data_IF_265293078327
#
_entry.id   IF_265293078327
#
_cell.length_a   1.000
_cell.length_b   1.000
_cell.length_c   1.000
_cell.angle_alpha   90.00
_cell.angle_beta   90.00
_cell.angle_gamma   90.00
#
_symmetry.space_group_name_H-M   'P 1'
#
loop_
_entity.id
_entity.type
_entity.pdbx_description
1 polymer ?
#
# COMPACT_ATOMS: atom_id res chain seq x y z
N UNK A 1 0.15 -7.17 -30.20
CA UNK A 1 -0.72 -8.42 -30.60
C UNK A 1 -0.35 -9.62 -31.19
N UNK A 2 0.46 -10.14 -30.70
CA UNK A 2 1.79 -10.90 -31.51
C UNK A 2 2.18 -12.22 -30.74
N UNK A 3 0.94 -13.34 -29.71
CA UNK A 3 1.46 -14.29 -28.56
C UNK A 3 0.73 -15.21 -28.74
N UNK A 4 -0.10 -15.35 -30.31
CA UNK A 4 -1.38 -16.12 -29.90
C UNK A 4 -1.25 -17.34 -30.87
N UNK A 5 -0.52 -16.76 -31.98
CA UNK A 5 -0.51 -17.74 -33.04
C UNK A 5 0.75 -19.05 -32.42
N UNK A 6 1.88 -18.53 -31.79
CA UNK A 6 2.80 -19.68 -32.00
C UNK A 6 2.58 -20.64 -30.80
N UNK A 7 1.23 -20.80 -29.90
CA UNK A 7 1.65 -21.78 -28.95
C UNK A 7 0.60 -22.42 -29.78
N UNK A 8 -0.48 -22.43 -31.01
CA UNK A 8 -1.10 -23.18 -31.22
C UNK A 8 -0.61 -24.04 -32.55
N UNK A 9 0.80 -23.38 -33.23
CA UNK A 9 1.56 -24.71 -34.23
C UNK A 9 2.46 -25.59 -33.32
N UNK A 10 2.63 -25.19 -32.07
CA UNK A 10 3.24 -26.75 -31.34
C UNK A 10 2.85 -27.52 -31.14
N UNK A 11 1.14 -27.19 -30.50
CA UNK A 11 0.61 -28.61 -30.30
C UNK A 11 0.19 -29.39 -31.51
N UNK A 12 0.44 -28.59 -32.63
CA UNK A 12 -0.16 -29.60 -33.85
C UNK A 12 0.89 -30.26 -34.54
N UNK A 13 2.20 -29.89 -33.74
CA UNK A 13 3.34 -30.64 -34.36
C UNK A 13 3.55 -32.09 -32.90
N UNK A 14 3.01 -32.05 -31.69
CA UNK A 14 2.77 -32.65 -30.96
C UNK A 14 1.98 -34.20 -30.85
N UNK A 15 1.26 -34.08 -31.50
CA UNK A 15 0.15 -34.64 -31.89
C UNK A 15 0.71 -35.70 -33.46
N UNK A 16 1.70 -35.60 -34.02
CA UNK A 16 1.86 -36.20 -34.89
C UNK A 16 3.05 -36.98 -34.65
N UNK A 17 3.59 -36.93 -33.91
CA UNK A 17 5.02 -38.06 -33.42
C UNK A 17 4.52 -39.16 -32.19
N UNK A 18 3.99 -40.15 -32.15
CA UNK A 18 3.70 -40.96 -31.29
C UNK A 18 5.12 -41.53 -29.97
N UNK A 19 5.33 -40.48 -29.74
CA UNK A 19 6.59 -40.30 -28.90
C UNK A 19 5.97 -40.52 -27.36
N UNK A 20 6.41 -41.28 -26.54
CA UNK A 20 5.98 -41.10 -25.41
C UNK A 20 6.09 -39.94 -24.14
N UNK A 21 5.43 -39.42 -24.30
CA UNK A 21 5.22 -37.80 -23.52
C UNK A 21 5.93 -38.50 -22.05
N UNK A 22 6.61 -38.01 -22.15
CA UNK A 22 7.42 -37.43 -20.42
C UNK A 22 6.40 -36.89 -19.62
N UNK A 23 6.13 -37.18 -18.45
CA UNK A 23 5.21 -36.43 -17.27
C UNK A 23 5.37 -35.32 -17.49
N UNK A 24 4.87 -34.15 -18.01
CA UNK A 24 5.20 -32.71 -18.02
C UNK A 24 4.91 -32.86 -16.10
N UNK A 25 6.47 -31.88 -15.61
CA UNK A 25 6.01 -31.73 -14.05
C UNK A 25 5.58 -30.41 -14.08
N UNK A 26 4.50 -30.14 -13.84
CA UNK A 26 3.55 -29.04 -13.87
C UNK A 26 3.88 -28.50 -12.14
N UNK A 27 4.87 -29.43 -11.50
CA UNK A 27 4.99 -28.64 -10.15
C UNK A 27 5.88 -27.73 -10.06
N UNK A 28 5.96 -25.86 -9.43
CA UNK A 28 6.58 -25.30 -9.04
C UNK A 28 6.54 -24.32 -10.33
N UNK A 29 5.54 -24.10 -10.93
CA UNK A 29 5.65 -22.42 -11.00
C UNK A 29 5.61 -22.06 -9.54
N UNK A 30 6.87 -22.03 -8.83
CA UNK A 30 6.50 -21.29 -7.37
C UNK A 30 5.73 -19.72 -7.73
N UNK A 31 4.14 -20.10 -6.85
CA UNK A 31 4.20 -18.02 -6.62
C UNK A 31 4.55 -17.75 -5.86
N UNK A 32 5.60 -16.61 -5.95
CA UNK A 32 5.98 -16.13 -5.39
C UNK A 32 5.44 -15.54 -4.04
N UNK A 33 5.33 -15.69 -3.17
CA UNK A 33 4.19 -15.18 -2.10
C UNK A 33 4.44 -14.20 -1.77
N UNK A 34 4.03 -13.06 -1.14
CA UNK A 34 4.44 -11.86 -0.47
C UNK A 34 5.22 -12.43 1.41
N UNK A 35 4.50 -13.36 1.84
CA UNK A 35 5.39 -14.03 2.78
C UNK A 35 6.27 -14.27 2.88
N UNK A 36 6.94 -15.08 1.75
CA UNK A 36 8.32 -15.49 1.46
C UNK A 36 9.48 -14.27 0.98
N UNK A 37 8.54 -13.37 0.20
CA UNK A 37 10.06 -12.12 -0.35
C UNK A 37 9.76 -11.40 1.61
N UNK A 38 9.04 -10.60 2.10
CA UNK A 38 9.29 -10.40 3.35
C UNK A 38 10.08 -10.80 4.10
N UNK A 39 9.56 -12.33 3.94
CA UNK A 39 11.00 -13.05 5.28
C UNK A 39 12.17 -13.24 4.58
N UNK A 40 12.35 -13.19 3.54
CA UNK A 40 13.83 -13.10 2.94
C UNK A 40 14.46 -11.42 2.92
N UNK A 41 13.76 -10.57 3.29
CA UNK A 41 14.35 -9.60 4.28
C UNK A 41 14.92 -8.48 3.13
N UNK A 42 16.30 -8.21 3.18
CA UNK A 42 16.72 -6.59 2.39
C UNK A 42 16.63 -7.39 0.87
N UNK A 43 17.06 -8.00 0.93
CA UNK A 43 17.47 -8.91 -0.66
C UNK A 43 16.04 -9.13 -1.68
N UNK A 44 14.88 -9.22 -1.23
CA UNK A 44 13.93 -9.42 -1.63
C UNK A 44 12.82 -8.00 -1.42
N UNK A 45 13.69 -7.11 -0.57
CA UNK A 45 12.37 -5.78 -0.30
C UNK A 45 11.89 -5.55 -1.32
N UNK A 46 12.39 -4.96 -2.44
CA UNK A 46 11.71 -4.76 -3.75
C UNK A 46 10.69 -5.24 -4.40
N UNK A 47 11.14 -6.60 -4.54
CA UNK A 47 10.50 -7.54 -5.21
C UNK A 47 9.16 -7.88 -4.45
N UNK A 48 9.22 -7.89 -2.89
CA UNK A 48 7.88 -7.44 -2.34
C UNK A 48 7.32 -6.37 -2.02
N UNK A 49 7.92 -5.53 -2.69
CA UNK A 49 7.11 -3.79 -2.70
C UNK A 49 6.20 -3.79 -3.90
N UNK A 50 6.63 -4.31 -4.99
CA UNK A 50 6.55 -4.58 -6.58
C UNK A 50 5.18 -5.26 -6.54
N UNK A 51 4.67 -6.76 -5.95
CA UNK A 51 4.13 -7.46 -5.68
C UNK A 51 3.30 -6.81 -5.08
N UNK A 52 3.23 -6.16 -3.59
CA UNK A 52 2.11 -5.28 -2.72
C UNK A 52 1.23 -4.50 -3.98
N UNK A 53 2.06 -3.80 -4.75
CA UNK A 53 1.44 -2.63 -5.51
C UNK A 53 0.26 -3.50 -6.18
N UNK A 54 0.50 -4.62 -6.60
CA UNK A 54 -0.92 -5.44 -7.30
C UNK A 54 -2.09 -5.20 -6.42
N UNK A 55 -1.73 -5.62 -5.02
CA UNK A 55 -2.42 -6.32 -4.01
C UNK A 55 -3.59 -5.13 -2.90
N UNK A 56 -4.57 -5.65 -2.45
CA UNK A 56 -5.61 -4.57 -1.94
C UNK A 56 -4.83 -4.66 -0.71
N UNK A 57 -4.83 -3.71 0.35
CA UNK A 57 -4.70 -3.96 1.42
C UNK A 57 -5.27 -4.58 2.87
N UNK A 58 -5.85 -5.26 2.26
CA UNK A 58 -6.24 -6.29 2.83
C UNK A 58 -5.72 -7.73 2.52
N UNK A 59 -5.48 -7.57 1.17
CA UNK A 59 -4.71 -9.29 0.89
C UNK A 59 -3.18 -9.19 1.60
N UNK A 60 -2.78 -8.12 1.57
CA UNK A 60 -1.74 -7.93 2.03
C UNK A 60 -1.54 -7.99 3.59
N UNK A 61 -2.65 -7.40 4.29
CA UNK A 61 -2.87 -8.12 5.74
C UNK A 61 -3.29 -9.62 6.03
N UNK A 62 -4.14 -10.16 5.12
CA UNK A 62 -4.05 -11.49 4.71
C UNK A 62 -3.38 -12.06 4.77
N UNK A 63 -1.59 -11.98 3.92
CA UNK A 63 -0.68 -12.69 4.03
C UNK A 63 0.16 -12.30 4.92
N UNK A 64 0.52 -11.38 5.74
CA UNK A 64 0.83 -11.12 6.73
C UNK A 64 0.05 -11.20 8.20
N UNK A 65 -0.06 -12.43 8.43
CA UNK A 65 -0.74 -12.74 9.61
C UNK A 65 -0.03 -12.74 10.53
N UNK A 66 -0.75 -12.88 12.23
CA UNK A 66 -0.19 -12.31 13.57
C UNK A 66 0.82 -13.93 13.57
N UNK A 67 0.63 -15.08 12.85
CA UNK A 67 1.87 -15.76 13.46
C UNK A 67 2.95 -15.27 12.57
N UNK A 68 2.57 -14.81 11.59
CA UNK A 68 4.27 -14.20 10.55
C UNK A 68 4.58 -12.85 10.94
N UNK A 69 3.67 -12.37 11.94
CA UNK A 69 4.82 -10.98 11.93
C UNK A 69 5.16 -10.98 13.40
N UNK A 70 4.62 -12.01 13.75
CA UNK A 70 5.10 -12.41 15.51
C UNK A 70 6.66 -13.26 15.22
N UNK A 71 7.33 -14.10 13.99
CA UNK A 71 8.05 -14.63 13.66
C UNK A 71 9.00 -13.71 13.07
N UNK A 72 8.49 -12.90 11.97
CA UNK A 72 9.21 -12.50 10.93
C UNK A 72 9.27 -10.58 11.13
N UNK A 73 9.18 -9.92 12.53
CA UNK A 73 8.95 -8.98 13.24
C UNK A 73 9.82 -7.82 12.48
N UNK A 74 10.85 -8.05 12.72
CA UNK A 74 11.93 -6.94 12.04
C UNK A 74 12.12 -7.02 9.95
N UNK A 75 11.73 -7.64 9.49
CA UNK A 75 11.75 -7.59 8.48
C UNK A 75 10.19 -7.28 8.06
N UNK A 76 8.78 -7.67 8.34
CA UNK A 76 8.10 -7.24 8.47
C UNK A 76 7.64 -5.52 8.71
N UNK A 77 8.54 -5.31 9.56
CA UNK A 77 9.00 -3.73 10.40
C UNK A 77 9.34 -3.05 9.31
N UNK A 78 10.29 -3.73 8.69
CA UNK A 78 10.67 -3.13 7.50
C UNK A 78 10.47 -2.96 5.76
N UNK A 79 9.67 -4.07 5.95
CA UNK A 79 8.18 -4.17 4.98
C UNK A 79 7.51 -2.63 4.93
N UNK A 80 6.71 -3.05 5.61
CA UNK A 80 5.34 -1.95 6.38
C UNK A 80 6.26 -0.07 6.20
N UNK A 81 6.79 -0.03 6.62
CA UNK A 81 7.51 1.10 6.80
C UNK A 81 7.69 1.29 5.39
N UNK A 82 8.30 0.77 4.28
CA UNK A 82 8.61 1.48 3.04
C UNK A 82 7.33 1.14 2.17
N UNK A 83 6.26 0.32 2.53
CA UNK A 83 5.01 -0.38 1.78
C UNK A 83 4.09 0.79 1.74
N UNK A 84 4.01 1.41 3.27
CA UNK A 84 2.91 2.11 3.59
C UNK A 84 3.25 3.74 2.65
N UNK A 85 4.08 4.48 2.55
CA UNK A 85 4.33 5.51 1.55
C UNK A 85 4.27 5.38 0.57
N UNK A 86 4.05 4.13 -0.08
CA UNK A 86 3.43 3.61 -1.63
C UNK A 86 2.43 4.04 -1.86
N UNK A 87 1.38 3.83 -1.08
CA UNK A 87 -0.10 4.07 -0.79
C UNK A 87 -1.05 5.24 -0.70
N UNK A 88 -1.90 5.29 -1.67
CA UNK A 88 -2.37 7.23 -1.89
C UNK A 88 -2.73 7.10 -0.26
N UNK A 89 -3.09 8.50 -0.13
CA UNK A 89 -3.47 9.12 1.02
C UNK A 89 -4.64 8.46 1.70
N UNK A 90 -5.58 8.56 1.73
CA UNK A 90 -6.52 7.49 2.26
C UNK A 90 -6.39 6.16 2.31
N UNK A 91 -5.95 5.09 1.81
CA UNK A 91 -5.78 3.84 1.43
C UNK A 91 -4.33 3.86 2.77
N UNK A 92 -3.11 4.84 2.62
CA UNK A 92 -2.12 4.80 3.68
C UNK A 92 -3.13 4.86 4.98
N UNK A 93 -3.71 5.93 5.45
CA UNK A 93 -4.34 5.94 6.31
C UNK A 93 -5.10 4.82 7.20
N UNK A 94 -5.88 3.78 6.25
CA UNK A 94 -6.15 2.53 6.60
C UNK A 94 -5.32 1.78 7.02
N UNK A 95 -4.29 1.63 6.10
CA UNK A 95 -3.29 0.34 6.36
C UNK A 95 -2.32 0.97 7.57
N UNK A 96 -2.33 2.34 8.14
CA UNK A 96 -1.85 2.56 9.03
C UNK A 96 -2.34 2.33 10.52
N UNK A 97 -3.61 2.82 10.39
CA UNK A 97 -4.32 2.13 11.86
C UNK A 97 -4.14 0.64 12.10
N UNK A 98 -4.09 -0.42 11.27
CA UNK A 98 -3.61 -1.81 10.64
C UNK A 98 -1.95 -2.25 11.52
N UNK A 99 -1.88 -1.45 10.82
CA UNK A 99 -0.22 -1.71 11.06
C UNK A 99 0.16 -0.67 12.20
N UNK A 100 -0.29 0.25 12.83
CA UNK A 100 -0.18 0.77 14.34
C UNK A 100 -0.55 -0.17 15.30
N UNK A 101 -1.59 -0.87 15.25
CA UNK A 101 -2.55 -2.21 16.39
C UNK A 101 -0.74 -3.37 15.70
N UNK A 102 -0.74 -3.63 14.85
CA UNK A 102 0.11 -4.60 15.05
C UNK A 102 1.81 -4.16 15.67
N UNK A 103 2.10 -3.17 15.37
CA UNK A 103 2.89 -2.47 16.56
C UNK A 103 2.92 -2.81 17.70
N UNK A 104 1.81 -2.43 18.26
CA UNK A 104 0.90 -1.85 19.68
C UNK A 104 0.73 -3.63 20.20
N UNK A 105 0.72 -4.81 19.48
CA UNK A 105 0.40 -5.84 20.02
C UNK A 105 1.04 -7.15 19.36
N UNK A 106 1.48 -7.13 18.51
CA UNK A 106 2.21 -8.28 17.89
C UNK A 106 3.86 -8.12 17.65
N UNK A 107 4.23 -6.98 16.98
CA UNK A 107 5.61 -6.69 16.97
C UNK A 107 5.78 -5.57 18.39
N UNK A 108 5.28 -5.82 19.58
CA UNK A 108 5.55 -5.01 20.94
C UNK A 108 7.18 -5.34 21.25
N UNK A 109 7.67 -6.12 20.85
CA UNK A 109 8.73 -6.71 21.43
C UNK A 109 10.27 -6.02 20.63
N UNK A 110 9.54 -5.65 19.22
CA UNK A 110 10.47 -4.54 18.60
C UNK A 110 10.83 -3.44 19.52
N UNK A 111 12.23 -3.33 19.29
CA UNK A 111 12.80 -1.87 19.34
C UNK A 111 11.95 -0.17 19.07
N UNK A 112 11.42 0.27 19.99
CA UNK A 112 10.42 1.63 19.65
C UNK A 112 9.61 1.45 19.15
N UNK A 113 8.98 0.30 18.87
CA UNK A 113 7.49 0.01 18.15
C UNK A 113 6.44 0.99 18.56
N UNK A 114 6.44 1.27 19.93
CA UNK A 114 5.16 2.35 20.12
C UNK A 114 5.72 3.73 19.06
N UNK A 115 7.17 3.96 19.12
CA UNK A 115 7.60 5.25 18.58
C UNK A 115 7.46 5.14 17.07
N UNK A 116 7.49 4.22 16.43
CA UNK A 116 7.57 3.77 14.94
C UNK A 116 5.77 3.65 14.60
N UNK A 117 4.95 3.31 15.56
CA UNK A 117 3.71 3.11 15.63
C UNK A 117 3.42 4.85 15.89
N UNK A 118 3.39 5.47 16.19
CA UNK A 118 2.95 6.55 16.28
C UNK A 118 3.11 7.47 15.25
N UNK A 119 4.55 7.55 14.52
CA UNK A 119 4.85 8.07 13.30
C UNK A 119 4.49 7.62 12.14
N UNK A 120 3.88 6.41 12.29
CA UNK A 120 3.52 6.22 10.84
C UNK A 120 1.93 6.93 10.95
N UNK A 121 1.40 6.56 12.29
CA UNK A 121 -0.15 6.90 12.30
C UNK A 121 -0.26 8.71 11.94
N UNK A 122 1.05 9.17 12.62
CA UNK A 122 0.72 10.40 12.28
C UNK A 122 1.38 10.57 10.58
N UNK A 123 2.12 10.57 10.30
CA UNK A 123 2.54 10.38 8.54
C UNK A 123 1.18 10.58 8.07
N UNK A 124 0.40 9.32 7.93
CA UNK A 124 -0.78 9.32 7.69
C UNK A 124 -1.59 9.49 7.40
N UNK A 125 -2.08 10.11 8.31
CA UNK A 125 -2.92 11.17 9.13
C UNK A 125 -2.84 12.27 8.30
N UNK A 126 -1.54 13.07 8.33
CA UNK A 126 -0.92 14.24 7.72
C UNK A 126 -1.28 14.10 6.17
N UNK A 127 -0.92 13.07 5.36
CA UNK A 127 -1.19 12.70 3.88
C UNK A 127 -2.50 12.89 4.05
N UNK A 128 -3.59 12.11 4.60
CA UNK A 128 -5.12 12.12 4.05
C UNK A 128 -5.75 13.62 4.65
N UNK A 129 -5.17 14.49 5.42
CA UNK A 129 -5.70 15.56 5.30
C UNK A 129 -5.24 16.64 4.32
N UNK A 130 -3.63 16.39 3.68
CA UNK A 130 -3.41 16.78 3.08
C UNK A 130 -4.41 16.72 1.03
N UNK A 131 -4.51 15.58 1.26
CA UNK A 131 -5.54 15.14 0.14
C UNK A 131 -7.28 15.29 0.55
N UNK A 132 -7.59 15.50 1.38
CA UNK A 132 -9.09 15.57 1.85
C UNK A 132 -9.13 17.43 1.65
N UNK A 133 -7.53 18.24 1.96
CA UNK A 133 -7.99 19.53 1.68
C UNK A 133 -7.73 19.98 0.31
N UNK A 134 -6.94 18.94 -0.57
CA UNK A 134 -7.08 18.91 -2.08
C UNK A 134 -8.38 18.62 -3.09
N UNK A 135 -9.14 18.04 -2.57
CA UNK A 135 -10.26 17.46 -2.65
C UNK A 135 -11.61 18.59 -2.67
N UNK A 136 -11.49 19.32 -1.49
CA UNK A 136 -12.40 20.09 -1.31
C UNK A 136 -12.12 21.28 -1.92
N UNK A 137 -10.87 21.92 -2.49
CA UNK A 137 -10.50 22.76 -3.30
C UNK A 137 -10.66 22.78 -4.77
N UNK A 138 -10.62 21.50 -5.02
CA UNK A 138 -11.09 21.24 -6.80
C UNK A 138 -12.80 21.19 -6.59
N UNK A 139 -14.10 21.35 -5.51
CA UNK A 139 -14.63 21.92 -5.87
C UNK A 139 -15.46 23.15 -6.61
N UNK A 140 -14.59 23.67 -5.93
CA UNK A 140 -14.57 25.34 -7.16
C UNK A 140 -14.81 24.94 -8.55
N UNK A 141 -14.54 23.64 -9.27
CA UNK A 141 -14.44 23.75 -10.88
C UNK A 141 -16.12 22.92 -10.96
N UNK A 142 -16.62 22.69 -9.59
CA UNK A 142 -18.32 22.64 -9.88
C UNK A 142 -19.07 23.53 -9.79
N UNK A 143 -19.04 24.86 -9.28
CA UNK A 143 -19.56 25.88 -9.75
C UNK A 143 -19.25 26.75 -10.94
N UNK A 144 -18.21 26.17 -12.10
CA UNK A 144 -18.49 27.22 -13.54
C UNK A 144 -18.59 26.22 -14.16
N UNK A 145 -19.90 26.33 -14.50
CA UNK A 145 -20.52 25.80 -15.49
C UNK A 145 -22.06 25.83 -15.67
N UNK A 146 -22.70 25.98 -17.06
CA UNK A 146 -24.03 26.33 -17.40
C UNK A 146 -25.26 25.84 -16.63
N UNK A 147 -24.49 24.72 -16.32
CA UNK A 147 -25.90 23.67 -15.24
C UNK A 147 -25.35 23.76 -13.71
N UNK A 148 -24.21 24.71 -13.17
CA UNK A 148 -23.62 24.56 -11.90
C UNK A 148 -24.77 24.85 -11.01
N UNK A 149 -25.36 23.81 -10.35
CA UNK A 149 -26.37 23.65 -9.40
C UNK A 149 -26.20 24.00 -8.17
N UNK A 150 -24.66 23.65 -7.63
CA UNK A 150 -23.77 24.79 -6.77
C UNK A 150 -23.71 25.97 -6.24
N UNK A 151 -24.32 27.06 -5.13
CA UNK A 151 -23.73 27.71 -5.21
C UNK A 151 -22.01 28.66 -5.05
N UNK A 152 -21.52 29.71 -5.23
CA UNK A 152 -20.34 29.88 -5.08
C UNK A 152 -20.35 30.10 -3.55
N UNK A 153 -20.86 30.53 -2.73
CA UNK A 153 -21.37 30.59 -1.39
C UNK A 153 -20.69 29.75 -0.78
N UNK A 154 -21.04 28.19 -1.17
CA UNK A 154 -21.09 26.70 -0.85
C UNK A 154 -19.84 26.56 -1.41
N UNK A 155 -18.76 26.74 -2.41
CA UNK A 155 -17.59 26.32 -2.51
C UNK A 155 -16.41 27.34 -1.93
N UNK A 156 -17.02 28.88 -1.81
CA UNK A 156 -16.43 29.35 -0.45
C UNK A 156 -16.29 28.97 0.92
N UNK A 157 -17.19 28.35 1.27
CA UNK A 157 -16.94 28.20 2.44
C UNK A 157 -15.53 26.57 2.05
N UNK A 158 -15.93 25.71 1.69
CA UNK A 158 -15.12 24.63 1.21
C UNK A 158 -13.75 24.90 0.93
N UNK A 159 -13.68 26.12 0.58
CA UNK A 159 -12.13 26.61 0.36
C UNK A 159 -11.47 27.02 1.53
N UNK A 160 -12.43 27.83 2.30
CA UNK A 160 -12.10 27.97 3.91
C UNK A 160 -11.79 26.78 4.81
N UNK A 161 -12.87 26.09 4.65
CA UNK A 161 -12.73 24.49 4.84
C UNK A 161 -10.93 24.07 4.78
N UNK A 162 -11.09 24.06 3.35
CA UNK A 162 -9.68 23.18 2.76
C UNK A 162 -8.37 23.98 3.03
N UNK A 163 -8.19 25.50 3.56
CA UNK A 163 -7.20 25.99 4.38
C UNK A 163 -6.91 25.54 5.34
N UNK A 164 -7.97 25.53 6.42
CA UNK A 164 -8.25 25.17 7.63
C UNK A 164 -7.47 23.52 7.54
N UNK A 165 -7.46 22.93 6.89
CA UNK A 165 -7.02 21.21 6.45
C UNK A 165 -5.60 21.45 6.60
N UNK A 166 -5.04 22.05 5.43
CA UNK A 166 -3.99 22.29 5.02
C UNK A 166 -3.19 22.87 6.28
N UNK A 167 -3.48 23.53 7.10
CA UNK A 167 -2.87 23.98 8.44
C UNK A 167 -2.65 22.61 9.21
N UNK A 168 -3.86 22.30 9.23
CA UNK A 168 -3.70 20.61 10.23
C UNK A 168 -2.92 19.58 9.77
N UNK A 169 -2.22 19.40 8.25
CA UNK A 169 -1.71 18.48 7.33
C UNK A 169 0.19 19.20 7.91
N UNK A 170 -0.08 20.67 7.63
CA UNK A 170 1.18 21.25 8.12
C UNK A 170 1.80 20.99 9.52
N UNK A 171 0.58 21.23 10.37
CA UNK A 171 0.85 20.79 11.56
C UNK A 171 1.49 19.25 12.24
N UNK A 172 0.69 18.31 11.58
CA UNK A 172 0.87 17.26 11.47
C UNK A 172 2.54 17.04 11.21
N UNK A 173 2.63 17.41 10.14
CA UNK A 173 4.04 16.72 9.46
C UNK A 173 5.04 17.74 10.71
N UNK A 174 5.00 18.91 10.91
CA UNK A 174 5.58 19.57 12.17
C UNK A 174 6.04 18.46 13.37
N UNK A 175 5.24 18.11 13.76
CA UNK A 175 5.08 16.80 14.91
C UNK A 175 5.88 15.90 14.30
N UNK A 176 5.40 15.45 13.46
CA UNK A 176 6.19 14.39 13.28
C UNK A 176 7.92 14.00 13.22
N UNK A 177 8.03 15.45 12.04
CA UNK A 177 9.44 16.52 12.27
C UNK A 177 10.39 16.05 13.27
N UNK A 178 9.37 16.43 14.81
CA UNK A 178 10.05 16.71 15.92
C UNK A 178 9.94 15.18 16.12
N UNK A 179 9.30 13.96 16.35
CA UNK A 179 9.41 12.82 16.77
C UNK A 179 11.08 12.35 17.01
N UNK A 180 11.02 11.39 17.71
CA UNK A 180 12.86 11.46 17.18
C UNK A 180 12.97 10.31 16.81
N UNK A 181 14.16 10.33 15.70
CA UNK A 181 14.42 9.45 14.47
C UNK A 181 14.61 7.95 15.16
N UNK A 182 13.36 7.20 14.12
CA UNK A 182 13.52 5.53 14.42
C UNK A 182 14.44 4.73 13.36
N UNK A 183 15.13 3.96 14.33
CA UNK A 183 15.89 2.93 13.57
C UNK A 183 16.09 2.60 12.58
#
# INVERSE_FOLDING_TARGET
>A
MASSVTVSNRLKALFRSGSAVAPIDWTSTEVTDLRALVAAGDSALHDALDLASTMSVSAVEQQLDYDFLENHAEDASRFLRAWLPRLRPFERMQAAEWVTTQYLLTMVHLDHAHGIAARLQMEALAAAAGELADTLDEFWALTDGPDAEVDVSVATALQGLATTVREVSARLSAEVAALPPTP
#
